data_IF_590399122175
#
_entry.id   IF_590399122175
#
_cell.length_a   1.000
_cell.length_b   1.000
_cell.length_c   1.000
_cell.angle_alpha   90.00
_cell.angle_beta   90.00
_cell.angle_gamma   90.00
#
_symmetry.space_group_name_H-M   'P 1'
#
loop_
_entity.id
_entity.type
_entity.pdbx_description
1 polymer ?
#
# COMPACT_ATOMS: atom_id res chain seq x y z
N UNK A 1 24.84 11.49 42.91
CA UNK A 1 23.56 12.23 42.35
C UNK A 1 22.50 11.15 42.00
N UNK A 2 22.14 10.89 43.19
CA UNK A 2 20.64 10.31 43.12
C UNK A 2 19.48 11.15 42.18
N UNK A 3 19.23 9.90 40.89
CA UNK A 3 18.51 10.09 39.89
C UNK A 3 17.46 10.05 40.03
N UNK A 4 16.29 11.50 39.99
CA UNK A 4 14.69 11.43 40.25
C UNK A 4 14.48 10.48 39.41
N UNK A 5 13.23 10.10 40.73
CA UNK A 5 12.42 9.04 40.29
C UNK A 5 11.87 9.30 39.60
N UNK A 6 10.87 10.44 38.79
CA UNK A 6 9.92 11.15 38.29
C UNK A 6 10.49 10.93 36.53
N UNK A 7 11.74 11.10 36.69
CA UNK A 7 12.72 11.17 35.38
C UNK A 7 13.20 9.64 35.18
N UNK A 8 13.42 8.81 35.49
CA UNK A 8 13.19 7.19 35.54
C UNK A 8 11.60 6.94 34.91
N UNK A 9 10.26 7.05 35.05
CA UNK A 9 9.14 6.61 34.82
C UNK A 9 8.86 7.06 33.48
N UNK A 10 9.56 8.07 33.02
CA UNK A 10 9.09 9.16 31.55
C UNK A 10 10.10 8.32 30.85
N UNK A 11 11.24 7.91 31.29
CA UNK A 11 12.08 7.33 30.47
C UNK A 11 11.58 5.61 29.71
N UNK A 12 10.87 5.15 30.91
CA UNK A 12 10.49 3.92 30.85
C UNK A 12 8.87 3.97 30.06
N UNK A 13 8.63 4.47 29.89
CA UNK A 13 6.83 4.92 29.19
C UNK A 13 7.69 5.23 27.81
N UNK A 14 8.42 5.81 27.45
CA UNK A 14 9.32 6.22 26.30
C UNK A 14 9.31 5.11 25.72
N UNK A 15 10.23 4.21 26.55
CA UNK A 15 10.59 2.92 25.80
C UNK A 15 9.65 1.85 25.34
N UNK A 16 8.20 1.89 26.47
CA UNK A 16 7.66 1.02 25.88
C UNK A 16 6.72 1.17 24.97
N UNK A 17 6.60 2.59 24.46
CA UNK A 17 6.18 3.31 23.37
C UNK A 17 6.69 3.08 22.16
N UNK A 18 7.74 3.23 22.43
CA UNK A 18 9.04 3.21 20.95
C UNK A 18 8.44 1.64 20.58
N UNK A 19 8.81 0.84 21.28
CA UNK A 19 8.48 -0.96 21.86
C UNK A 19 7.78 -1.08 20.70
N UNK A 20 6.59 -0.97 21.32
CA UNK A 20 5.25 -0.77 20.63
C UNK A 20 4.92 -0.44 19.45
N UNK A 21 5.58 0.84 19.45
CA UNK A 21 5.60 1.55 17.73
C UNK A 21 6.09 0.62 16.68
N UNK A 22 7.44 0.26 17.34
CA UNK A 22 8.18 -1.00 16.13
C UNK A 22 7.25 -2.30 15.75
N UNK A 23 6.71 -2.90 16.73
CA UNK A 23 6.16 -4.33 16.70
C UNK A 23 4.73 -3.24 15.87
N UNK A 24 3.92 -2.30 16.12
CA UNK A 24 2.77 -1.78 14.95
C UNK A 24 3.75 -1.40 13.59
N UNK A 25 4.73 -1.51 13.55
CA UNK A 25 5.17 -1.33 12.71
C UNK A 25 5.23 -2.42 11.13
N UNK A 26 5.73 -3.12 11.97
CA UNK A 26 6.13 -4.78 11.38
C UNK A 26 4.53 -5.41 10.74
N UNK A 27 3.84 -5.32 11.83
CA UNK A 27 2.46 -5.56 11.57
C UNK A 27 1.63 -5.03 10.74
N UNK A 28 2.19 -3.84 10.26
CA UNK A 28 1.63 -2.98 8.99
C UNK A 28 2.85 -3.34 7.65
N UNK A 29 3.90 -3.31 8.25
CA UNK A 29 4.91 -3.48 6.41
C UNK A 29 4.51 -4.88 5.76
N UNK A 30 4.62 -6.20 6.74
CA UNK A 30 4.50 -7.29 6.36
C UNK A 30 3.31 -7.64 5.25
N UNK A 31 1.85 -7.34 5.97
CA UNK A 31 0.95 -7.40 4.50
C UNK A 31 1.17 -6.44 3.27
N UNK A 32 1.42 -5.53 3.42
CA UNK A 32 2.01 -4.55 2.48
C UNK A 32 2.87 -4.86 1.60
N UNK A 33 4.02 -5.26 2.01
CA UNK A 33 5.03 -6.22 1.57
C UNK A 33 4.46 -7.22 0.90
N UNK A 34 3.84 -8.05 0.67
CA UNK A 34 3.21 -9.47 0.45
C UNK A 34 1.85 -9.09 -0.13
N UNK A 35 1.14 -8.18 -0.38
CA UNK A 35 0.34 -7.68 -1.28
C UNK A 35 0.92 -7.00 -2.50
N UNK A 36 2.10 -6.97 -1.90
CA UNK A 36 2.35 -5.70 -3.52
C UNK A 36 4.14 -6.26 -3.82
N UNK A 37 4.48 -8.09 -3.94
CA UNK A 37 5.20 -8.52 -3.67
C UNK A 37 4.97 -8.88 -5.57
N UNK A 38 3.56 -9.36 -5.84
CA UNK A 38 3.42 -9.95 -7.03
C UNK A 38 3.85 -8.78 -8.02
N UNK A 39 3.24 -7.18 -7.59
CA UNK A 39 3.69 -6.11 -8.48
C UNK A 39 5.10 -5.71 -9.07
N UNK A 40 6.10 -5.88 -7.56
CA UNK A 40 7.46 -5.92 -7.56
C UNK A 40 8.22 -6.92 -8.83
N UNK A 41 7.38 -8.30 -8.80
CA UNK A 41 8.41 -8.91 -9.64
C UNK A 41 8.04 -9.02 -10.82
N UNK A 42 6.91 -8.16 -11.05
CA UNK A 42 6.47 -7.69 -12.46
C UNK A 42 6.85 -6.31 -13.13
N UNK A 43 7.26 -5.64 -12.31
CA UNK A 43 7.58 -4.19 -12.67
C UNK A 43 9.02 -3.84 -12.07
N UNK A 44 9.91 -3.58 -12.70
CA UNK A 44 11.46 -3.89 -12.07
C UNK A 44 11.69 -2.26 -11.56
N UNK A 45 11.05 -1.25 -11.99
CA UNK A 45 10.50 0.31 -11.20
C UNK A 45 10.28 0.08 -9.66
N UNK A 46 9.90 -0.72 -9.13
CA UNK A 46 8.82 -0.60 -8.11
C UNK A 46 9.74 -2.13 -7.60
N UNK A 47 10.57 -2.43 -8.10
CA UNK A 47 11.60 -4.23 -7.11
C UNK A 47 12.40 -2.82 -6.32
N UNK A 48 13.06 -2.26 -6.68
CA UNK A 48 13.85 -1.61 -6.11
C UNK A 48 13.78 -0.74 -4.77
N UNK A 49 12.43 -0.21 -4.80
CA UNK A 49 11.51 0.69 -3.53
C UNK A 49 11.26 -0.77 -2.55
N UNK A 50 11.00 -1.66 -3.42
CA UNK A 50 10.34 -2.68 -2.62
C UNK A 50 11.20 -3.99 -1.26
N UNK A 51 12.33 -3.82 -2.17
CA UNK A 51 13.60 -4.71 -1.98
C UNK A 51 13.79 -3.83 -0.61
N UNK A 52 14.30 -2.51 -0.34
CA UNK A 52 14.76 -1.25 0.44
C UNK A 52 13.71 -1.66 1.83
N UNK A 53 12.52 -1.87 1.30
CA UNK A 53 11.89 -2.01 2.65
C UNK A 53 11.44 -3.34 3.01
N UNK A 54 11.99 -4.31 2.26
CA UNK A 54 11.67 -5.68 2.92
C UNK A 54 13.20 -5.86 3.19
N UNK A 55 14.41 -5.39 2.89
CA UNK A 55 15.18 -5.69 3.58
C UNK A 55 15.52 -5.08 4.82
N UNK A 56 14.91 -3.78 5.24
CA UNK A 56 14.69 -3.09 6.29
C UNK A 56 13.80 -3.87 7.31
N UNK A 57 12.35 -4.49 6.33
CA UNK A 57 11.73 -5.23 7.55
C UNK A 57 11.87 -5.95 8.31
N UNK A 58 13.09 -7.07 7.35
CA UNK A 58 13.96 -8.42 7.54
C UNK A 58 14.70 -7.95 8.60
N UNK A 59 15.35 -6.74 8.55
CA UNK A 59 16.66 -6.42 9.89
C UNK A 59 15.53 -6.05 11.48
N UNK A 60 14.46 -5.04 11.05
CA UNK A 60 13.32 -5.18 12.04
C UNK A 60 12.95 -6.16 12.92
N UNK A 61 12.60 -7.00 12.03
CA UNK A 61 12.18 -8.44 12.48
C UNK A 61 13.26 -9.40 13.54
N UNK A 62 14.27 -9.27 12.40
CA UNK A 62 15.53 -9.84 13.64
C UNK A 62 16.07 -9.02 14.75
N UNK A 63 15.50 -8.11 15.03
CA UNK A 63 15.90 -7.23 16.12
C UNK A 63 14.76 -7.47 17.43
N UNK A 64 13.68 -7.88 16.80
CA UNK A 64 12.69 -8.47 18.03
C UNK A 64 13.07 -9.71 18.74
N UNK A 65 13.11 -9.19 19.95
CA UNK A 65 13.57 -10.23 21.36
C UNK A 65 13.63 -11.52 21.06
N UNK A 66 12.24 -11.88 20.91
CA UNK A 66 11.85 -13.39 20.49
C UNK A 66 12.56 -13.92 19.73
N UNK A 67 12.23 -13.21 18.27
CA UNK A 67 13.70 -13.28 16.89
C UNK A 67 14.61 -13.87 17.84
N UNK A 68 15.54 -12.78 17.93
CA UNK A 68 16.75 -12.90 18.39
C UNK A 68 17.22 -13.86 19.16
N UNK A 69 16.44 -14.25 20.41
CA UNK A 69 16.92 -15.49 21.15
C UNK A 69 16.55 -16.62 20.35
N UNK A 70 15.39 -16.61 19.57
CA UNK A 70 15.56 -18.11 18.57
C UNK A 70 16.65 -18.21 17.60
N UNK A 71 17.08 -17.17 17.29
CA UNK A 71 18.04 -17.25 16.94
C UNK A 71 19.42 -17.81 17.35
N UNK A 72 19.91 -16.92 18.63
CA UNK A 72 20.91 -17.34 19.57
C UNK A 72 21.05 -18.63 20.10
N UNK A 73 19.69 -19.15 20.10
CA UNK A 73 19.38 -20.75 20.90
C UNK A 73 19.98 -21.36 19.62
N UNK A 74 19.28 -21.37 18.31
CA UNK A 74 19.62 -22.38 17.00
C UNK A 74 20.83 -22.19 16.64
N UNK A 75 21.53 -21.34 16.89
CA UNK A 75 22.88 -21.19 16.35
C UNK A 75 24.07 -21.76 17.92
N UNK A 76 23.65 -21.46 18.50
CA UNK A 76 24.46 -21.76 20.05
C UNK A 76 25.16 -21.05 20.27
N UNK A 77 25.38 -19.98 19.95
CA UNK A 77 26.10 -18.43 20.37
C UNK A 77 25.10 -17.32 20.08
N UNK A 78 25.38 -16.50 20.95
CA UNK A 78 24.20 -15.05 21.30
C UNK A 78 24.77 -13.60 20.07
N UNK A 79 26.24 -13.92 20.23
CA UNK A 79 26.37 -13.58 18.99
C UNK A 79 26.12 -13.27 17.30
N UNK A 80 25.36 -14.23 17.12
CA UNK A 80 25.11 -15.17 15.52
C UNK A 80 23.89 -13.82 15.40
N UNK A 81 23.19 -13.61 16.31
CA UNK A 81 21.74 -13.14 16.49
C UNK A 81 21.73 -11.40 16.21
N UNK A 82 23.00 -10.76 17.07
CA UNK A 82 23.62 -9.50 16.59
C UNK A 82 24.07 -9.48 15.22
N UNK A 83 25.13 -10.10 15.24
CA UNK A 83 25.98 -10.08 13.52
C UNK A 83 24.77 -10.28 12.48
N UNK A 84 23.75 -11.13 12.72
CA UNK A 84 22.54 -11.13 11.13
C UNK A 84 22.10 -9.94 11.25
N UNK A 85 21.73 -9.19 12.26
CA UNK A 85 20.87 -7.55 12.85
C UNK A 85 21.84 -6.80 11.80
N UNK A 86 22.72 -6.89 11.86
CA UNK A 86 23.82 -6.10 12.00
C UNK A 86 24.02 -5.97 10.13
N UNK A 87 24.44 -7.32 9.76
CA UNK A 87 24.55 -7.46 8.33
C UNK A 87 23.25 -7.34 7.45
N UNK A 88 22.28 -7.83 8.17
CA UNK A 88 20.46 -7.43 7.25
C UNK A 88 20.52 -6.20 7.21
N UNK A 89 21.00 -5.24 8.39
CA UNK A 89 21.10 -3.85 8.28
C UNK A 89 22.01 -3.28 6.92
N UNK A 90 23.14 -3.73 6.92
CA UNK A 90 24.03 -3.02 6.07
C UNK A 90 23.61 -3.53 4.61
N UNK A 91 22.87 -4.59 4.24
CA UNK A 91 22.11 -5.18 3.49
C UNK A 91 20.78 -4.44 2.93
N UNK A 92 20.20 -3.66 3.76
CA UNK A 92 19.00 -2.51 3.79
C UNK A 92 19.79 -1.23 3.32
N UNK A 93 20.80 -0.70 3.77
CA UNK A 93 21.31 0.26 3.37
C UNK A 93 21.90 0.25 1.90
N UNK A 94 22.71 -0.84 1.24
CA UNK A 94 22.47 -1.00 0.16
C UNK A 94 21.80 -0.55 -0.75
N UNK A 95 20.79 -2.20 -0.34
CA UNK A 95 19.05 -1.52 -1.00
C UNK A 95 18.85 -0.15 -1.51
N UNK A 96 18.49 0.31 -0.35
CA UNK A 96 18.53 1.64 -0.35
C UNK A 96 19.23 2.49 -1.22
N UNK A 97 20.54 2.69 -1.45
CA UNK A 97 21.60 2.76 -2.28
C UNK A 97 21.23 2.45 -3.31
N UNK A 98 20.90 1.30 -4.34
CA UNK A 98 20.69 0.73 -5.04
C UNK A 98 19.30 1.37 -5.73
N UNK A 99 18.27 1.73 -5.24
CA UNK A 99 17.19 2.52 -5.25
C UNK A 99 17.34 3.97 -5.78
N UNK A 100 18.33 4.08 -4.84
CA UNK A 100 18.72 6.05 -4.98
C UNK A 100 19.78 6.19 -6.10
N UNK A 101 20.52 4.70 -6.55
CA UNK A 101 21.32 4.99 -7.57
C UNK A 101 20.23 4.90 -9.37
N UNK A 102 19.69 3.52 -9.27
CA UNK A 102 18.13 3.60 -10.10
C UNK A 102 17.67 4.96 -10.15
N UNK A 103 17.10 5.48 -9.10
CA UNK A 103 16.53 6.82 -9.46
C UNK A 103 17.02 8.26 -10.25
N UNK A 104 18.47 7.66 -9.97
CA UNK A 104 19.28 8.81 -10.31
C UNK A 104 19.79 8.20 -11.82
N UNK A 105 18.93 7.30 -12.61
CA UNK A 105 19.91 6.84 -13.88
C UNK A 105 21.63 6.37 -13.66
N UNK A 106 22.25 6.19 -12.35
CA UNK A 106 23.23 6.04 -12.56
C UNK A 106 23.67 4.68 -13.37
N UNK A 107 24.49 4.25 -14.16
CA UNK A 107 24.16 3.15 -14.75
C UNK A 107 25.23 1.64 -13.73
N UNK A 108 24.83 0.57 -14.68
CA UNK A 108 25.15 -0.85 -13.65
C UNK A 108 26.73 -1.31 -13.40
N UNK A 109 27.74 0.06 -13.85
CA UNK A 109 28.67 0.05 -13.53
C UNK A 109 28.44 0.64 -11.68
N UNK A 110 27.92 1.03 -11.27
CA UNK A 110 27.70 1.91 -10.14
C UNK A 110 27.22 1.61 -9.59
N UNK A 111 25.92 0.23 -9.57
CA UNK A 111 25.25 -0.49 -9.30
C UNK A 111 26.29 -1.91 -8.50
N UNK A 112 27.21 -2.49 -9.35
CA UNK A 112 28.47 -3.02 -9.35
C UNK A 112 29.01 -3.15 -7.81
N UNK A 113 29.90 -1.55 -8.30
CA UNK A 113 30.56 -1.12 -7.45
C UNK A 113 29.76 -0.95 -6.00
N UNK A 114 28.51 0.10 -6.28
CA UNK A 114 27.91 -0.26 -5.27
C UNK A 114 27.42 -2.11 -4.09
N UNK A 115 27.27 -2.83 -4.56
CA UNK A 115 26.89 -4.37 -4.05
C UNK A 115 28.82 -4.61 -3.46
N UNK A 116 29.67 -4.30 -4.77
CA UNK A 116 31.16 -4.91 -4.21
C UNK A 116 31.14 -4.50 -2.73
N UNK A 117 30.90 -2.71 -2.73
CA UNK A 117 31.30 -1.96 -1.42
C UNK A 117 30.91 -2.80 -0.05
N UNK A 118 28.91 -2.81 -0.80
CA UNK A 118 28.17 -3.69 0.62
C UNK A 118 28.87 -5.33 1.15
N UNK A 119 29.33 -5.72 0.32
CA UNK A 119 30.20 -6.67 0.51
C UNK A 119 31.09 -7.13 1.37
N UNK A 120 32.09 -6.16 0.85
CA UNK A 120 33.57 -5.79 1.58
C UNK A 120 32.94 -5.30 2.84
N UNK A 121 32.26 -4.24 3.40
CA UNK A 121 31.44 -4.18 4.17
C UNK A 121 30.75 -5.23 5.20
N UNK A 122 29.92 -6.13 4.88
CA UNK A 122 30.18 -7.38 4.81
C UNK A 122 30.97 -8.16 5.96
N UNK A 123 32.02 -8.67 5.24
CA UNK A 123 33.04 -9.11 5.16
C UNK A 123 34.08 -8.61 5.98
N UNK A 124 34.29 -7.24 6.06
CA UNK A 124 34.71 -6.50 7.22
C UNK A 124 34.55 -6.99 8.80
N UNK A 125 32.73 -6.89 8.38
CA UNK A 125 32.10 -6.71 9.83
C UNK A 125 31.73 -8.23 10.63
N UNK A 126 32.03 -9.59 9.94
CA UNK A 126 32.09 -10.93 9.85
C UNK A 126 33.60 -10.82 10.49
N UNK A 127 34.78 -10.15 9.87
CA UNK A 127 36.37 -10.59 10.49
C UNK A 127 36.53 -9.95 11.62
N UNK A 128 36.01 -8.80 12.01
CA UNK A 128 35.85 -8.03 13.35
C UNK A 128 35.03 -8.85 14.35
N UNK A 129 34.01 -9.24 13.82
CA UNK A 129 32.89 -10.12 14.93
C UNK A 129 33.54 -11.38 15.36
N UNK A 130 34.20 -12.03 14.38
CA UNK A 130 35.37 -13.45 14.37
C UNK A 130 36.43 -13.02 15.38
N UNK A 131 37.32 -11.98 15.00
CA UNK A 131 38.33 -11.72 15.48
C UNK A 131 38.15 -11.80 17.38
N UNK A 132 37.05 -10.74 17.52
CA UNK A 132 36.66 -10.65 19.21
C UNK A 132 36.77 -11.68 19.50
N UNK A 133 36.98 -11.10 20.85
CA UNK A 133 36.88 -12.46 22.29
C UNK A 133 35.54 -13.19 22.06
N UNK A 134 35.28 -14.63 22.51
CA UNK A 134 33.69 -14.98 22.93
C UNK A 134 32.89 -13.68 23.66
N UNK A 135 31.60 -13.00 22.90
CA UNK A 135 31.15 -12.26 23.37
C UNK A 135 29.86 -12.59 23.69
N UNK A 136 28.94 -12.05 24.71
CA UNK A 136 27.09 -12.51 24.35
C UNK A 136 26.57 -11.56 23.37
N UNK A 137 25.53 -11.21 23.47
CA UNK A 137 24.83 -10.28 22.51
C UNK A 137 24.91 -8.50 23.19
N UNK A 138 25.59 -8.37 22.09
CA UNK A 138 25.88 -7.05 21.95
C UNK A 138 24.68 -5.83 21.26
N UNK A 139 25.17 -4.78 21.65
CA UNK A 139 24.45 -3.41 20.89
C UNK A 139 25.21 -2.20 21.27
N UNK A 140 24.55 -1.10 19.89
CA UNK A 140 25.50 0.07 20.12
C UNK A 140 24.76 0.74 21.46
N UNK A 141 23.87 0.35 21.94
CA UNK A 141 23.06 1.12 23.13
C UNK A 141 23.27 0.50 24.41
N UNK A 142 24.56 -0.50 24.37
CA UNK A 142 24.68 -1.18 25.45
C UNK A 142 25.46 -0.59 26.79
N UNK A 143 25.15 0.04 28.12
CA UNK A 143 26.03 0.70 28.42
C UNK A 143 28.10 -0.52 29.08
N UNK A 144 28.87 0.15 28.27
CA UNK A 144 30.11 -0.07 28.61
C UNK A 144 30.78 -0.24 27.39
N UNK A 145 32.33 -0.82 27.41
CA UNK A 145 32.50 -0.65 25.88
C UNK A 145 31.64 -1.57 24.87
N UNK A 146 32.17 -0.69 23.31
CA UNK A 146 31.49 -1.15 22.35
C UNK A 146 31.65 -2.59 21.99
N UNK A 147 31.13 -3.85 22.32
CA UNK A 147 31.20 -5.19 21.83
C UNK A 147 30.76 -5.15 20.01
N UNK A 148 31.53 -5.76 19.12
CA UNK A 148 33.04 -6.50 19.42
C UNK A 148 33.98 -5.33 19.63
N UNK A 149 33.69 -4.17 18.94
CA UNK A 149 34.80 -3.23 19.00
C UNK A 149 34.21 -2.02 18.56
N UNK A 150 34.67 -1.12 19.17
CA UNK A 150 34.20 0.74 18.28
C UNK A 150 34.28 0.52 16.79
N UNK A 151 35.24 0.16 16.29
CA UNK A 151 35.79 0.21 15.23
C UNK A 151 34.37 -0.34 14.68
N UNK A 152 33.78 -1.29 14.56
CA UNK A 152 32.64 -2.35 14.11
C UNK A 152 31.17 -1.49 14.08
N UNK A 153 31.36 -0.93 15.14
CA UNK A 153 29.92 0.42 15.32
C UNK A 153 30.67 1.29 14.19
N UNK A 154 31.16 2.34 14.57
CA UNK A 154 31.46 3.17 13.80
C UNK A 154 31.15 3.12 12.22
N UNK A 155 31.92 1.53 11.53
CA UNK A 155 31.60 1.36 10.20
C UNK A 155 30.37 0.62 9.86
N UNK A 156 29.32 -0.12 10.79
CA UNK A 156 27.87 -0.05 10.46
C UNK A 156 27.23 1.24 10.23
N UNK A 157 27.10 2.21 11.38
CA UNK A 157 26.58 3.44 11.09
C UNK A 157 27.61 4.62 10.31
N UNK A 158 28.60 4.53 10.02
CA UNK A 158 28.93 5.29 8.80
C UNK A 158 28.19 4.70 7.28
N UNK A 159 28.10 3.22 7.33
CA UNK A 159 27.07 2.43 5.93
C UNK A 159 26.22 3.02 6.17
N UNK A 160 24.86 2.88 7.24
CA UNK A 160 23.41 3.66 6.86
C UNK A 160 23.42 5.26 7.15
N UNK A 161 24.05 5.63 7.90
CA UNK A 161 24.14 7.56 7.74
C UNK A 161 24.55 7.71 6.02
N UNK A 162 25.53 7.72 5.39
CA UNK A 162 25.76 7.39 3.91
C UNK A 162 24.33 6.79 2.97
N UNK A 163 23.90 5.89 3.56
CA UNK A 163 23.00 5.61 2.52
C UNK A 163 21.34 6.60 2.89
N UNK A 164 21.51 6.74 4.57
CA UNK A 164 20.31 7.49 4.92
C UNK A 164 20.34 8.83 4.00
N UNK A 165 21.51 9.44 4.15
CA UNK A 165 21.80 11.03 3.49
C UNK A 165 21.62 11.19 1.88
N UNK A 166 22.13 10.34 1.49
CA UNK A 166 22.03 9.66 -0.16
C UNK A 166 20.76 10.07 -0.70
N UNK A 167 19.66 9.03 -0.07
CA UNK A 167 18.32 8.34 0.03
C UNK A 167 17.62 10.04 0.30
N UNK A 168 17.64 10.53 1.35
CA UNK A 168 16.87 11.72 1.76
C UNK A 168 17.27 12.90 0.94
N UNK A 169 18.78 13.14 0.09
CA UNK A 169 18.53 14.06 -0.67
C UNK A 169 17.95 13.95 -1.86
N UNK A 170 17.73 12.71 -2.56
CA UNK A 170 16.62 12.24 -3.95
C UNK A 170 15.54 11.99 -3.49
N UNK A 171 15.08 12.04 -2.56
CA UNK A 171 13.79 12.38 -2.38
C UNK A 171 12.82 13.53 -1.78
N UNK A 172 13.95 14.21 -0.88
CA UNK A 172 13.61 15.76 -1.31
C UNK A 172 13.89 16.21 -2.42
N UNK A 173 14.54 16.55 -3.71
CA UNK A 173 15.02 16.49 -4.67
C UNK A 173 13.97 15.98 -5.81
N UNK A 174 13.65 15.08 -5.44
CA UNK A 174 12.22 15.04 -6.69
C UNK A 174 11.14 15.23 -6.22
N UNK A 175 10.54 15.14 -4.81
CA UNK A 175 9.68 15.99 -4.80
C UNK A 175 9.46 17.72 -4.49
N UNK A 176 10.53 18.30 -4.77
CA UNK A 176 10.06 19.57 -5.08
C UNK A 176 10.19 20.07 -6.65
N UNK A 177 9.84 18.82 -7.29
CA UNK A 177 10.04 19.13 -9.03
C UNK A 177 8.46 19.07 -9.25
N UNK A 178 8.41 20.05 -10.10
CA UNK A 178 6.39 20.03 -9.56
C UNK A 178 5.94 19.20 -10.72
N UNK A 179 6.52 18.30 -11.18
CA UNK A 179 5.72 17.56 -12.83
C UNK A 179 5.48 16.45 -12.09
N UNK A 180 6.03 15.77 -11.00
CA UNK A 180 5.45 14.67 -10.47
C UNK A 180 3.80 14.91 -9.61
N UNK A 181 3.29 13.97 -10.55
CA UNK A 181 1.76 13.45 -9.59
C UNK A 181 1.80 13.45 -8.24
N UNK A 182 1.17 14.08 -7.82
CA UNK A 182 0.53 14.52 -6.17
C UNK A 182 0.93 13.00 -5.36
N UNK A 183 0.20 12.24 -6.19
CA UNK A 183 0.68 10.62 -5.18
C UNK A 183 1.93 10.50 -5.00
N UNK A 184 2.86 10.75 -6.29
CA UNK A 184 4.32 10.42 -6.38
C UNK A 184 4.91 10.99 -5.11
N UNK A 185 4.82 12.59 -5.19
CA UNK A 185 5.00 13.50 -4.51
C UNK A 185 5.36 12.76 -2.77
N UNK A 186 3.82 12.61 -2.51
CA UNK A 186 3.39 12.16 -1.16
C UNK A 186 4.42 11.10 -0.34
N UNK A 187 3.96 9.97 -1.71
CA UNK A 187 5.06 8.83 -1.49
C UNK A 187 6.74 8.90 -0.93
N UNK A 188 6.80 10.00 -2.03
CA UNK A 188 8.76 10.19 -1.67
C UNK A 188 8.92 11.38 -0.21
N UNK A 189 7.78 11.57 0.00
CA UNK A 189 8.06 13.09 1.10
C UNK A 189 7.72 11.94 2.68
N UNK A 190 6.79 10.69 2.14
CA UNK A 190 6.63 9.43 3.36
C UNK A 190 8.08 8.97 3.46
N UNK A 191 8.32 8.80 2.51
CA UNK A 191 9.48 7.78 2.31
C UNK A 191 11.09 8.63 3.17
N UNK A 192 11.25 9.85 2.45
CA UNK A 192 12.16 10.86 3.12
C UNK A 192 11.98 10.88 4.58
N UNK A 193 10.90 11.11 5.25
CA UNK A 193 10.97 11.37 5.87
C UNK A 193 11.11 10.04 7.17
N UNK A 194 10.24 8.76 6.57
CA UNK A 194 10.86 7.75 7.59
C UNK A 194 12.42 7.64 7.39
N UNK A 195 13.05 7.37 6.73
CA UNK A 195 14.77 7.76 5.95
C UNK A 195 15.31 8.81 7.00
N UNK A 196 14.29 10.07 7.32
CA UNK A 196 14.99 11.42 8.38
C UNK A 196 15.05 10.28 9.88
N UNK A 197 14.19 9.95 10.15
CA UNK A 197 13.86 9.07 11.45
C UNK A 197 15.01 7.97 11.55
N UNK A 198 15.25 7.05 10.41
CA UNK A 198 16.45 6.13 10.37
C UNK A 198 17.92 6.86 10.61
N UNK A 199 17.69 8.20 10.00
CA UNK A 199 19.23 8.72 10.18
C UNK A 199 19.14 9.17 11.63
N UNK A 200 18.31 9.43 11.87
CA UNK A 200 18.45 9.89 13.58
C UNK A 200 18.67 8.62 14.75
N UNK A 201 18.12 7.81 14.24
CA UNK A 201 18.28 6.63 14.65
C UNK A 201 20.18 6.46 14.53
N UNK A 202 20.17 6.74 13.69
CA UNK A 202 21.65 6.00 13.53
C UNK A 202 22.81 7.09 14.46
N UNK A 203 22.42 8.35 13.97
CA UNK A 203 23.05 9.73 14.66
C UNK A 203 23.40 8.90 16.25
N UNK A 204 21.60 9.16 17.00
CA UNK A 204 21.96 8.27 18.26
C UNK A 204 23.20 7.13 18.47
N UNK A 205 23.17 6.16 18.29
CA UNK A 205 23.42 5.12 18.08
C UNK A 205 25.33 5.36 18.10
N UNK A 206 26.21 6.88 16.99
CA UNK A 206 26.77 7.35 16.60
C UNK A 206 27.08 7.76 18.10
N UNK A 207 26.12 8.81 18.70
CA UNK A 207 26.70 9.27 19.64
C UNK A 207 26.66 8.79 21.08
N UNK A 208 26.49 7.24 21.10
CA UNK A 208 26.52 6.34 22.34
C UNK A 208 28.03 5.80 22.08
N UNK A 209 27.93 4.96 21.05
CA UNK A 209 29.51 4.86 20.78
C UNK A 209 30.56 5.81 21.20
N UNK A 210 30.10 7.23 20.67
CA UNK A 210 31.40 8.33 21.12
C UNK A 210 31.10 8.59 22.33
N UNK A 211 30.24 8.98 23.28
CA UNK A 211 30.17 9.10 24.29
C UNK A 211 29.49 8.26 25.26
N UNK A 212 29.97 7.18 25.71
CA UNK A 212 29.22 6.07 26.41
C UNK A 212 28.36 6.68 27.91
N UNK A 213 28.73 7.93 28.28
CA UNK A 213 28.24 8.23 29.33
C UNK A 213 26.60 8.53 28.81
N UNK A 214 26.47 9.05 27.93
CA UNK A 214 25.08 10.08 27.04
C UNK A 214 23.95 8.51 26.71
N UNK A 215 24.24 7.35 26.94
CA UNK A 215 23.28 6.55 26.69
C UNK A 215 21.65 6.75 26.98
N UNK A 216 21.60 7.12 27.85
CA UNK A 216 20.16 7.04 28.71
C UNK A 216 18.86 7.93 27.44
N UNK A 217 19.10 8.66 26.98
CA UNK A 217 18.50 9.67 26.36
C UNK A 217 18.61 9.33 24.83
N UNK A 218 19.44 8.68 24.61
CA UNK A 218 19.36 8.21 22.92
C UNK A 218 17.96 7.09 23.41
N UNK A 219 18.72 6.56 24.07
CA UNK A 219 18.20 4.72 24.03
C UNK A 219 17.13 4.52 24.22
N UNK A 220 15.92 5.77 24.76
CA UNK A 220 14.63 5.75 25.14
C UNK A 220 13.86 6.09 24.08
N UNK A 221 14.90 6.92 23.22
CA UNK A 221 13.75 7.78 21.86
C UNK A 221 14.20 6.43 20.53
N UNK A 222 15.66 6.09 20.36
CA UNK A 222 15.86 5.32 19.06
C UNK A 222 14.84 4.16 18.85
N UNK A 223 13.82 3.15 19.77
CA UNK A 223 12.71 2.69 19.16
C UNK A 223 11.73 3.46 18.59
N UNK A 224 11.47 4.68 18.93
CA UNK A 224 10.65 5.06 18.33
C UNK A 224 10.57 6.01 17.36
N UNK A 225 12.00 6.63 16.97
CA UNK A 225 12.22 6.90 16.04
C UNK A 225 12.61 5.53 14.63
N UNK A 226 12.78 3.98 14.86
CA UNK A 226 12.56 3.05 13.87
C UNK A 226 11.12 2.58 13.82
N UNK A 227 10.21 2.63 15.09
CA UNK A 227 9.59 2.41 15.08
C UNK A 227 8.11 3.73 13.59
N UNK A 228 8.74 4.66 13.98
CA UNK A 228 7.91 5.62 12.94
C UNK A 228 8.84 6.05 11.66
N UNK A 229 10.20 5.30 11.84
CA UNK A 229 10.77 5.08 10.27
C UNK A 229 10.06 3.27 9.68
N UNK A 230 9.77 2.93 10.30
CA UNK A 230 9.11 1.17 9.69
C UNK A 230 7.85 2.43 8.96
N UNK A 231 6.92 2.78 9.91
CA UNK A 231 5.57 3.07 9.55
C UNK A 231 5.29 4.05 8.06
N UNK A 232 6.45 5.24 8.57
CA UNK A 232 6.25 5.98 7.14
C UNK A 232 6.41 5.28 5.74
N UNK A 233 7.16 4.07 6.08
CA UNK A 233 8.00 3.60 4.53
C UNK A 233 6.74 2.50 4.58
N UNK A 234 5.92 2.04 5.74
CA UNK A 234 4.92 1.19 4.76
C UNK A 234 3.96 2.25 4.24
N UNK A 235 3.34 3.65 4.72
CA UNK A 235 2.55 4.10 3.86
C UNK A 235 3.00 5.06 2.43
N UNK A 236 4.69 4.98 2.55
CA UNK A 236 4.92 5.49 1.40
C UNK A 236 4.84 4.31 0.34
N UNK A 237 4.27 2.99 0.49
CA UNK A 237 4.09 1.89 -0.48
C UNK A 237 2.77 2.23 -0.66
N UNK A 238 2.31 2.17 0.48
CA UNK A 238 0.33 1.98 0.12
C UNK A 238 -0.40 3.56 -0.60
N UNK A 239 0.34 4.66 -0.17
CA UNK A 239 -0.08 5.70 -1.49
C UNK A 239 -0.05 5.67 -2.75
N UNK A 240 0.63 5.10 -3.20
CA UNK A 240 0.74 4.90 -4.95
C UNK A 240 -0.54 3.68 -5.25
N UNK A 241 -0.89 3.21 -4.22
CA UNK A 241 -2.36 2.31 -4.39
C UNK A 241 -3.45 2.60 -4.39
N UNK A 242 -3.53 3.86 -3.28
CA UNK A 242 -5.34 4.15 -2.82
C UNK A 242 -5.67 4.82 -3.99
N UNK A 243 -5.38 5.17 -5.13
CA UNK A 243 -6.12 5.79 -6.35
C UNK A 243 -6.77 4.48 -6.93
N UNK A 244 -6.03 3.75 -7.06
CA UNK A 244 -6.57 2.34 -7.78
C UNK A 244 -7.64 1.61 -6.76
N UNK A 245 -6.89 1.14 -5.66
CA UNK A 245 -8.25 0.92 -4.26
C UNK A 245 -9.13 1.39 -4.66
N UNK A 246 -9.62 3.18 -4.49
CA UNK A 246 -10.54 3.83 -4.43
C UNK A 246 -11.44 3.28 -5.57
N UNK A 247 -10.86 3.32 -6.84
CA UNK A 247 -11.42 3.06 -8.25
C UNK A 247 -12.32 1.60 -8.36
N UNK A 248 -11.53 0.76 -7.56
CA UNK A 248 -12.13 -0.80 -7.34
C UNK A 248 -12.96 -0.54 -6.44
N UNK A 249 -13.05 -0.19 -5.48
CA UNK A 249 -14.39 -0.27 -4.52
C UNK A 249 -15.45 0.82 -4.81
N UNK A 250 -15.36 1.55 -5.53
CA UNK A 250 -16.22 2.12 -5.97
C UNK A 250 -16.59 1.68 -7.42
N UNK A 251 -15.90 0.86 -8.01
CA UNK A 251 -16.75 0.24 -9.21
C UNK A 251 -17.54 -1.46 -8.25
N UNK A 252 -16.93 -2.00 -7.49
CA UNK A 252 -17.91 -3.14 -6.67
C UNK A 252 -19.09 -2.11 -5.78
N UNK A 253 -19.05 -0.98 -5.59
CA UNK A 253 -19.85 -0.21 -5.13
C UNK A 253 -21.22 -0.12 -6.48
N UNK A 254 -20.64 0.28 -6.96
CA UNK A 254 -21.51 0.41 -8.83
C UNK A 254 -22.17 -0.87 -8.96
N UNK A 255 -21.52 -2.52 -9.16
CA UNK A 255 -22.17 -3.38 -9.24
C UNK A 255 -22.78 -3.95 -8.78
N UNK A 256 -23.19 -3.48 -7.21
CA UNK A 256 -23.41 -3.58 -6.26
C UNK A 256 -25.07 -2.79 -6.28
N UNK A 257 -25.16 -1.69 -6.92
CA UNK A 257 -25.91 -0.98 -6.62
C UNK A 257 -26.97 -0.79 -8.02
N UNK A 258 -26.07 -1.45 -9.04
CA UNK A 258 -26.87 -1.80 -10.11
C UNK A 258 -27.32 -3.04 -10.37
N UNK A 259 -27.15 -3.79 -9.54
CA UNK A 259 -27.53 -5.34 -9.94
C UNK A 259 -28.75 -5.54 -9.80
N UNK A 260 -29.97 -5.10 -9.03
CA UNK A 260 -31.40 -5.31 -8.70
C UNK A 260 -31.78 -4.75 -9.97
N UNK A 261 -31.61 -3.36 -10.71
CA UNK A 261 -32.15 -3.06 -11.88
C UNK A 261 -32.02 -3.47 -12.50
N UNK A 262 -30.40 -4.04 -13.12
CA UNK A 262 -29.91 -4.98 -13.83
C UNK A 262 -30.94 -6.33 -14.13
N UNK A 263 -31.18 -6.96 -13.18
CA UNK A 263 -31.78 -8.38 -12.87
C UNK A 263 -33.07 -8.16 -13.15
N UNK A 264 -33.51 -7.00 -12.72
CA UNK A 264 -34.96 -6.94 -13.49
C UNK A 264 -35.45 -6.53 -14.65
N UNK A 265 -34.62 -5.48 -15.62
CA UNK A 265 -34.97 -5.74 -16.46
C UNK A 265 -34.51 -7.15 -17.56
N UNK A 266 -33.20 -7.81 -16.96
CA UNK A 266 -32.79 -8.88 -17.68
C UNK A 266 -33.61 -9.87 -17.98
N UNK A 267 -35.11 -10.18 -16.58
CA UNK A 267 -35.97 -11.00 -16.38
C UNK A 267 -36.91 -10.81 -17.57
N UNK A 268 -37.18 -9.62 -18.13
CA UNK A 268 -38.00 -8.72 -19.12
C UNK A 268 -37.31 -9.21 -20.77
N UNK A 269 -36.11 -9.05 -21.01
CA UNK A 269 -35.43 -8.70 -21.69
C UNK A 269 -34.01 -9.84 -21.78
N UNK A 270 -34.16 -11.15 -21.34
CA UNK A 270 -33.28 -12.54 -21.01
C UNK A 270 -32.12 -12.11 -22.50
N UNK A 271 -32.44 -11.84 -23.73
CA UNK A 271 -31.36 -12.08 -25.01
C UNK A 271 -30.77 -11.06 -24.76
N UNK A 272 -30.64 -10.03 -23.71
CA UNK A 272 -29.37 -8.73 -23.99
C UNK A 272 -28.56 -9.30 -22.98
N UNK A 273 -28.53 -10.68 -22.68
CA UNK A 273 -27.36 -10.69 -21.83
C UNK A 273 -26.48 -11.67 -22.16
N UNK A 274 -25.23 -10.96 -22.13
CA UNK A 274 -24.33 -11.04 -22.87
C UNK A 274 -23.19 -12.75 -22.22
N UNK A 275 -23.68 -12.75 -20.90
CA UNK A 275 -23.37 -13.94 -20.22
C UNK A 275 -24.22 -14.37 -19.12
N UNK A 276 -24.55 -15.89 -18.77
CA UNK A 276 -25.46 -15.58 -18.18
C UNK A 276 -24.94 -15.49 -16.70
N UNK A 277 -26.37 -14.95 -15.90
CA UNK A 277 -26.69 -14.62 -14.80
C UNK A 277 -25.63 -14.77 -13.94
N UNK A 278 -25.20 -14.25 -12.90
CA UNK A 278 -24.42 -15.02 -11.27
C UNK A 278 -25.04 -14.59 -10.10
N UNK A 279 -25.45 -15.30 -9.34
CA UNK A 279 -25.86 -14.98 -7.75
C UNK A 279 -24.73 -13.55 -7.22
N UNK A 280 -25.63 -12.54 -7.16
CA UNK A 280 -24.85 -11.07 -6.89
C UNK A 280 -23.68 -11.44 -5.68
N UNK A 281 -23.26 -12.29 -4.59
CA UNK A 281 -22.49 -12.48 -3.72
C UNK A 281 -21.25 -13.32 -4.90
N UNK A 282 -21.62 -14.37 -5.43
CA UNK A 282 -21.05 -15.13 -6.05
C UNK A 282 -19.83 -14.40 -7.42
N UNK A 283 -20.24 -13.23 -7.93
CA UNK A 283 -19.94 -12.10 -8.49
C UNK A 283 -19.06 -11.47 -8.20
N UNK A 284 -19.32 -10.85 -7.02
CA UNK A 284 -18.70 -10.46 -6.21
C UNK A 284 -17.35 -10.45 -5.83
N UNK A 285 -17.37 -11.55 -5.01
CA UNK A 285 -16.31 -12.50 -4.13
C UNK A 285 -15.35 -13.49 -5.17
N UNK A 286 -16.09 -13.47 -6.68
CA UNK A 286 -15.25 -14.20 -7.50
C UNK A 286 -15.08 -13.88 -8.79
N UNK A 287 -14.89 -12.48 -9.04
CA UNK A 287 -15.50 -11.94 -10.04
C UNK A 287 -14.67 -12.51 -11.50
N UNK A 288 -15.26 -12.51 -12.42
CA UNK A 288 -14.71 -13.60 -13.85
C UNK A 288 -13.91 -12.39 -14.38
N UNK A 289 -13.77 -11.42 -14.61
CA UNK A 289 -13.07 -9.59 -15.23
C UNK A 289 -12.88 -8.93 -13.80
N UNK A 290 -12.52 -7.60 -14.64
CA UNK A 290 -11.91 -6.40 -13.43
C UNK A 290 -13.29 -5.78 -13.30
N UNK A 291 -13.77 -5.52 -11.58
CA UNK A 291 -15.02 -5.11 -11.50
C UNK A 291 -15.24 -3.81 -12.51
N UNK A 292 -14.23 -2.85 -13.22
CA UNK A 292 -14.65 -1.81 -13.75
C UNK A 292 -15.38 -2.75 -15.21
N UNK A 293 -14.77 -3.65 -15.74
CA UNK A 293 -15.66 -3.86 -17.19
C UNK A 293 -17.17 -4.52 -16.51
N UNK A 294 -17.01 -5.63 -15.32
CA UNK A 294 -18.33 -6.13 -14.89
C UNK A 294 -19.21 -5.12 -14.74
N UNK A 295 -19.22 -3.83 -14.37
CA UNK A 295 -19.60 -2.13 -14.17
C UNK A 295 -19.78 -1.69 -15.81
N UNK A 296 -19.20 -1.95 -16.56
CA UNK A 296 -19.33 -1.23 -17.83
C UNK A 296 -20.31 -2.24 -18.67
N UNK A 297 -20.02 -3.89 -18.45
CA UNK A 297 -21.17 -4.80 -19.47
C UNK A 297 -22.37 -4.52 -18.72
N UNK A 298 -22.42 -4.73 -17.37
CA UNK A 298 -24.00 -4.47 -17.14
C UNK A 298 -24.42 -2.96 -17.40
N UNK A 299 -23.63 -1.76 -17.57
CA UNK A 299 -24.84 -0.50 -18.01
C UNK A 299 -24.74 -0.94 -19.72
N UNK A 300 -24.30 -1.66 -20.12
CA UNK A 300 -24.41 -1.85 -21.63
C UNK A 300 -25.55 -2.91 -21.77
N UNK A 301 -25.70 -4.24 -20.78
CA UNK A 301 -26.98 -4.34 -20.60
C UNK A 301 -28.20 -4.07 -20.24
N UNK A 302 -28.22 -2.65 -19.45
CA UNK A 302 -29.22 -2.19 -19.06
C UNK A 302 -29.31 -1.19 -19.72
N UNK A 303 -29.00 -0.61 -20.75
CA UNK A 303 -29.18 0.12 -21.71
C UNK A 303 -30.00 -0.82 -23.26
N UNK A 304 -29.43 -1.94 -23.47
CA UNK A 304 -29.79 -2.82 -24.33
C UNK A 304 -31.33 -3.09 -24.19
N UNK A 305 -31.44 -3.03 -22.92
CA UNK A 305 -32.57 -3.55 -22.26
C UNK A 305 -33.84 -2.42 -22.43
N UNK A 306 -33.25 -1.57 -22.13
CA UNK A 306 -33.88 0.07 -22.25
C UNK A 306 -34.61 -0.23 -24.24
N UNK A 307 -33.73 -0.34 -24.83
CA UNK A 307 -34.16 -0.06 -26.03
C UNK A 307 -35.42 -1.29 -26.59
N UNK A 308 -34.98 -2.69 -26.09
CA UNK A 308 -36.24 -3.54 -26.19
C UNK A 308 -37.34 -3.35 -25.67
N UNK A 309 -37.21 -2.53 -24.47
CA UNK A 309 -38.27 -2.02 -23.37
C UNK A 309 -39.03 -0.95 -23.81
N UNK A 310 -38.50 -0.27 -24.83
CA UNK A 310 -39.26 1.13 -24.86
C UNK A 310 -40.91 0.39 -26.03
N UNK A 311 -40.59 -0.39 -26.49
CA UNK A 311 -41.75 -0.95 -27.54
C UNK A 311 -43.14 -0.98 -26.38
N UNK A 312 -42.69 -1.26 -25.36
CA UNK A 312 -43.67 -1.17 -24.31
C UNK A 312 -44.14 -0.21 -23.45
N UNK A 313 -43.50 0.73 -23.59
CA UNK A 313 -43.58 1.75 -23.10
C UNK A 313 -44.56 2.92 -23.50
N UNK A 314 -45.08 3.97 -22.59
CA UNK A 314 -46.07 5.11 -23.46
C UNK A 314 -45.33 5.94 -23.94
N UNK A 315 -45.82 7.27 -24.65
CA UNK A 315 -45.06 7.98 -25.54
C UNK A 315 -43.77 8.69 -24.47
N UNK A 316 -42.46 8.98 -25.01
CA UNK A 316 -42.00 9.37 -23.65
C UNK A 316 -41.41 11.23 -24.28
N UNK A 317 -41.20 12.35 -24.03
CA UNK A 317 -40.92 13.04 -24.05
C UNK A 317 -39.31 13.46 -24.94
N UNK A 318 -39.11 14.32 -25.77
CA UNK A 318 -37.48 14.43 -26.55
C UNK A 318 -36.42 14.95 -25.41
N UNK A 319 -36.89 15.13 -24.60
CA UNK A 319 -35.80 14.98 -23.59
C UNK A 319 -35.81 13.88 -22.58
N UNK A 320 -33.80 13.63 -22.17
CA UNK A 320 -33.39 12.34 -21.34
C UNK A 320 -34.68 12.71 -20.16
N UNK A 321 -35.22 12.09 -19.39
CA UNK A 321 -36.05 12.01 -18.63
C UNK A 321 -34.83 11.82 -17.15
N UNK A 322 -35.38 12.60 -16.09
CA UNK A 322 -35.08 12.48 -14.94
C UNK A 322 -34.91 10.58 -14.57
N UNK A 323 -33.83 10.93 -13.30
CA UNK A 323 -33.74 8.95 -13.27
C UNK A 323 -34.70 8.26 -12.47
N UNK A 324 -35.66 9.09 -11.77
CA UNK A 324 -37.27 8.61 -11.14
C UNK A 324 -38.64 8.74 -12.46
N UNK A 325 -37.99 9.53 -12.98
CA UNK A 325 -39.15 9.14 -14.11
C UNK A 325 -39.16 8.10 -15.10
N UNK A 326 -37.79 7.78 -15.54
CA UNK A 326 -36.83 7.04 -15.44
C UNK A 326 -37.18 5.45 -15.28
N UNK A 327 -36.99 5.75 -14.04
CA UNK A 327 -37.23 4.51 -12.97
C UNK A 327 -38.53 3.45 -13.00
N UNK A 328 -39.53 4.68 -13.27
CA UNK A 328 -41.38 4.44 -13.44
C UNK A 328 -41.88 3.67 -14.63
N UNK A 329 -40.84 4.32 -15.42
CA UNK A 329 -41.33 4.37 -16.77
C UNK A 329 -40.69 2.58 -17.09
N UNK A 330 -39.46 2.17 -17.13
CA UNK A 330 -38.60 1.49 -17.12
C UNK A 330 -39.42 -0.12 -16.15
N UNK A 331 -40.19 0.19 -14.80
CA UNK A 331 -40.83 -0.91 -14.22
C UNK A 331 -42.20 -1.36 -14.98
N UNK A 332 -42.90 0.16 -15.22
CA UNK A 332 -44.32 0.37 -16.24
C UNK A 332 -43.93 -1.02 -17.21
N UNK A 333 -42.99 0.08 -18.31
CA UNK A 333 -42.83 -0.93 -19.76
C UNK A 333 -42.09 -2.51 -19.16
N UNK A 334 -41.41 -3.18 -18.80
CA UNK A 334 -41.45 -4.18 -17.85
C UNK A 334 -42.68 -5.55 -17.51
N UNK A 335 -43.54 -4.70 -16.84
CA UNK A 335 -44.70 -5.27 -16.53
C UNK A 335 -45.46 -5.50 -18.00
N UNK A 336 -45.85 -4.43 -18.50
CA UNK A 336 -46.46 -4.89 -19.48
C UNK A 336 -46.04 -5.66 -20.95
N UNK A 337 -45.07 -5.88 -20.68
CA UNK A 337 -43.76 -6.66 -21.56
C UNK A 337 -43.98 -8.29 -20.77
N UNK A 338 -44.22 -8.51 -19.48
CA UNK A 338 -44.27 -9.64 -18.71
C UNK A 338 -45.59 -10.30 -18.38
N UNK A 339 -46.61 -9.50 -18.61
CA UNK A 339 -47.97 -9.57 -18.92
C UNK A 339 -48.90 -10.07 -20.41
N UNK A 340 -47.84 -9.79 -21.34
CA UNK A 340 -47.99 -10.15 -22.81
C UNK A 340 -48.78 -9.41 -23.60
N UNK A 341 -48.71 -8.18 -23.12
CA UNK A 341 -48.97 -6.61 -23.86
C UNK A 341 -47.61 -6.86 -25.12
N UNK A 342 -48.95 -6.62 -26.12
CA UNK A 342 -48.14 -6.64 -27.99
C UNK A 342 -47.45 -5.53 -27.86
N UNK A 343 -46.14 -4.96 -28.42
CA UNK A 343 -45.70 -4.12 -28.75
C UNK A 343 -45.87 -2.87 -29.36
N UNK A 344 -45.63 -1.48 -29.09
CA UNK A 344 -46.05 -0.76 -30.04
C UNK A 344 -46.01 -0.63 -31.27
N UNK A 345 -46.98 -0.24 -32.40
CA UNK A 345 -46.90 -0.61 -34.07
C UNK A 345 -45.29 0.61 -33.96
N UNK A 346 -44.69 0.91 -35.06
CA UNK A 346 -43.37 1.71 -35.28
C UNK A 346 -44.68 2.88 -36.41
N UNK A 347 -43.73 4.02 -35.70
CA UNK A 347 -42.30 4.56 -35.47
C UNK A 347 -42.33 4.27 -34.03
N UNK A 348 -41.55 3.58 -33.30
CA UNK A 348 -41.54 3.77 -31.55
C UNK A 348 -41.05 5.49 -31.79
N UNK A 349 -41.05 6.00 -30.32
CA UNK A 349 -40.97 6.78 -30.00
C UNK A 349 -39.47 6.71 -29.05
N UNK A 350 -38.80 7.51 -29.99
CA UNK A 350 -36.84 7.44 -28.81
C UNK A 350 -37.05 8.21 -27.91
N UNK A 351 -36.82 6.99 -27.35
CA UNK A 351 -36.72 7.66 -25.90
C UNK A 351 -34.80 8.25 -25.50
N UNK A 352 -34.94 9.28 -25.59
CA UNK A 352 -33.94 9.89 -24.83
C UNK A 352 -32.96 9.22 -24.06
N UNK A 353 -32.06 8.35 -24.86
CA UNK A 353 -30.52 8.07 -23.56
C UNK A 353 -29.97 9.02 -23.31
N UNK A 354 -29.17 9.22 -22.32
CA UNK A 354 -28.24 10.43 -21.87
C UNK A 354 -27.19 10.01 -23.22
N UNK A 355 -26.74 11.03 -23.96
CA UNK A 355 -25.83 10.96 -25.02
C UNK A 355 -24.63 10.49 -24.03
N UNK A 356 -24.57 8.91 -24.88
CA UNK A 356 -23.69 8.21 -24.42
C UNK A 356 -22.36 7.85 -24.82
N UNK A 357 -21.60 8.84 -25.74
CA UNK A 357 -20.40 8.59 -25.86
C UNK A 357 -19.28 8.82 -25.65
N UNK A 358 -19.18 9.73 -24.72
CA UNK A 358 -18.14 10.67 -24.47
C UNK A 358 -17.63 10.57 -22.70
N UNK A 359 -18.42 10.20 -21.69
CA UNK A 359 -18.70 9.98 -20.50
C UNK A 359 -19.08 9.12 -19.81
N UNK A 360 -18.63 7.86 -19.97
CA UNK A 360 -18.95 6.54 -19.77
C UNK A 360 -19.23 6.85 -17.90
N UNK A 361 -18.43 7.68 -17.06
CA UNK A 361 -18.73 7.55 -15.51
C UNK A 361 -19.81 8.67 -15.85
N UNK A 362 -20.54 10.00 -16.66
CA UNK A 362 -21.97 9.94 -16.14
C UNK A 362 -22.64 8.86 -16.48
N UNK A 363 -22.97 8.56 -17.48
CA UNK A 363 -23.63 7.37 -17.91
C UNK A 363 -23.47 6.60 -16.93
N UNK A 364 -22.47 6.13 -16.41
CA UNK A 364 -22.87 4.86 -15.27
C UNK A 364 -23.47 5.59 -13.53
N UNK A 365 -23.21 7.27 -13.82
CA UNK A 365 -23.86 8.00 -12.22
C UNK A 365 -25.64 7.59 -12.56
N UNK A 366 -25.98 8.33 -13.90
CA UNK A 366 -27.36 8.32 -14.44
C UNK A 366 -27.96 6.55 -13.67
N UNK A 367 -27.25 6.04 -14.59
CA UNK A 367 -27.90 4.13 -14.08
C UNK A 367 -27.98 4.21 -12.72
N UNK A 368 -26.85 4.51 -11.98
CA UNK A 368 -26.93 4.76 -10.77
C UNK A 368 -27.94 5.12 -9.67
N UNK A 369 -28.48 6.40 -10.40
CA UNK A 369 -29.43 7.17 -9.91
C UNK A 369 -31.05 6.56 -9.95
N UNK A 370 -31.07 6.10 -11.73
CA UNK A 370 -32.11 5.27 -11.83
C UNK A 370 -32.27 3.52 -11.09
N UNK A 371 -30.92 3.59 -10.51
CA UNK A 371 -31.44 2.07 -9.68
C UNK A 371 -31.82 2.19 -8.33
N UNK A 372 -31.49 3.28 -7.75
CA UNK A 372 -31.83 4.44 -6.44
C UNK A 372 -32.91 3.94 -6.51
N UNK A 373 -33.63 4.73 -7.74
CA UNK A 373 -35.08 5.32 -7.67
C UNK A 373 -36.09 4.11 -7.93
N UNK A 374 -35.73 3.05 -9.02
CA UNK A 374 -36.54 2.04 -9.16
C UNK A 374 -36.88 0.81 -8.45
N UNK A 375 -35.66 0.54 -6.81
CA UNK A 375 -36.95 0.04 -6.00
C UNK A 375 -37.60 0.43 -5.22
N UNK A 376 -37.79 1.40 -5.45
CA UNK A 376 -39.43 2.20 -4.61
C UNK A 376 -40.28 1.97 -5.67
N UNK A 377 -39.91 2.02 -7.03
CA UNK A 377 -41.16 2.36 -7.94
C UNK A 377 -41.88 0.94 -8.66
N UNK A 378 -40.79 -0.52 -8.45
CA UNK A 378 -41.04 -1.98 -8.50
C UNK A 378 -42.26 -2.14 -7.07
N UNK A 379 -42.23 -1.81 -6.02
CA UNK A 379 -42.89 -1.94 -4.72
C UNK A 379 -44.12 -1.23 -4.91
N UNK A 380 -44.58 0.24 -5.29
CA UNK A 380 -45.01 0.50 -5.33
C UNK A 380 -46.68 0.60 -6.62
N UNK A 381 -46.17 -0.41 -7.09
CA UNK A 381 -47.26 -0.74 -8.85
C UNK A 381 -47.39 -2.24 -8.30
#
# INVERSE_FOLDING_TARGET
>A
MAADPRGLVGVEELLLFGKALEALSLACTWPVLLLRARAAVRCPQQRALWLAVATSAVAMTLSVPAVARLIARTAGAGQVADLAINLSGVLSAAAVLDFVTDATGRGRRARRWLWAAAGLVGAVLLALDLAAPPHGRHSALSPGSPQPSTAYWLIVVAAHLTANTACLRVCWRYAGRGEAARVLRSSLRLFGLGTACAGGFWLGCLLCVLIPSAWFVPAALLPTLMGLHGLLRAAALVVPVLPGLRRTVADARALLRLWPLWRALLDAAPQVALTPPRPRLLELLWPRASWHYLVYRKVIEIRDAVLVLRDYAPEADAEPPDPATMARALAGARRAKLTGREPAPPPHPEWPLPAAADDFPAETAYWLAVARSYGGADSAA
#
